data_IF_946783759367
#
_entry.id   IF_946783759367
#
_cell.length_a   1.000
_cell.length_b   1.000
_cell.length_c   1.000
_cell.angle_alpha   90.00
_cell.angle_beta   90.00
_cell.angle_gamma   90.00
#
_symmetry.space_group_name_H-M   'P 1'
#
loop_
_entity.id
_entity.type
_entity.pdbx_description
1 polymer ?
#
# COMPACT_ATOMS: atom_id res chain seq x y z
N UNK A 1 22.53 -3.89 -34.07
CA UNK A 1 22.74 -2.59 -34.15
C UNK A 1 21.91 -2.45 -32.65
N UNK A 2 22.07 -2.11 -31.63
CA UNK A 2 21.39 -2.28 -30.24
C UNK A 2 22.10 -0.44 -30.05
N UNK A 3 21.23 0.76 -30.30
CA UNK A 3 21.18 1.71 -30.06
C UNK A 3 20.80 1.94 -28.59
N UNK A 4 22.08 2.14 -27.80
CA UNK A 4 22.03 2.62 -26.31
C UNK A 4 21.61 3.59 -25.90
N UNK A 5 19.90 4.07 -25.92
CA UNK A 5 19.56 5.30 -25.49
C UNK A 5 20.18 6.07 -24.44
N UNK A 6 20.84 6.80 -24.24
CA UNK A 6 21.88 7.15 -23.36
C UNK A 6 20.81 8.51 -23.31
N UNK A 7 20.02 8.30 -22.04
CA UNK A 7 19.54 9.86 -21.61
C UNK A 7 19.85 10.86 -20.87
N UNK A 8 19.93 12.26 -21.45
CA UNK A 8 20.72 13.06 -20.53
C UNK A 8 20.64 13.52 -19.02
N UNK A 9 21.45 13.54 -18.26
CA UNK A 9 21.46 13.90 -16.76
C UNK A 9 19.83 14.90 -16.35
N UNK A 10 19.86 15.92 -17.28
CA UNK A 10 18.49 16.21 -17.36
C UNK A 10 17.07 15.58 -17.12
N UNK A 11 16.90 15.24 -18.24
CA UNK A 11 16.34 14.13 -18.14
C UNK A 11 15.62 13.00 -17.43
N UNK A 12 16.63 12.18 -16.70
CA UNK A 12 17.04 11.44 -15.99
C UNK A 12 16.49 12.40 -14.44
N UNK A 13 16.76 13.11 -13.84
CA UNK A 13 16.34 13.94 -12.86
C UNK A 13 15.12 14.04 -12.89
N UNK A 14 14.75 14.49 -13.97
CA UNK A 14 12.62 15.29 -14.54
C UNK A 14 12.21 14.22 -14.41
N UNK A 15 12.20 12.96 -14.63
CA UNK A 15 11.47 11.78 -14.37
C UNK A 15 11.54 11.55 -12.78
N UNK A 16 13.03 11.49 -12.01
CA UNK A 16 12.60 10.91 -10.54
C UNK A 16 11.90 12.14 -9.79
N UNK A 17 11.90 13.58 -10.51
CA UNK A 17 11.02 14.48 -9.44
C UNK A 17 9.67 14.03 -10.06
N UNK A 18 9.19 13.79 -10.98
CA UNK A 18 7.88 14.00 -11.54
C UNK A 18 7.17 12.55 -11.08
N UNK A 19 7.67 11.30 -10.74
CA UNK A 19 7.71 10.15 -9.88
C UNK A 19 7.69 10.16 -8.53
N UNK A 20 8.13 10.85 -8.00
CA UNK A 20 8.17 11.65 -6.43
C UNK A 20 7.04 12.65 -6.30
N UNK A 21 6.63 13.19 -7.07
CA UNK A 21 5.41 14.36 -7.11
C UNK A 21 4.12 13.31 -7.17
N UNK A 22 4.26 12.48 -8.02
CA UNK A 22 3.08 11.24 -8.12
C UNK A 22 3.11 10.71 -7.24
N UNK A 23 3.64 10.07 -6.95
CA UNK A 23 4.20 9.23 -5.18
C UNK A 23 3.67 10.22 -3.56
N UNK A 24 3.83 11.08 -4.05
CA UNK A 24 2.98 11.83 -2.99
C UNK A 24 1.50 12.28 -3.11
N UNK A 25 1.34 12.88 -4.44
CA UNK A 25 -0.29 12.77 -4.43
C UNK A 25 -1.03 11.65 -4.84
N UNK A 26 -0.43 10.43 -4.61
CA UNK A 26 -1.43 8.71 -4.74
C UNK A 26 -1.42 8.62 -3.05
N UNK A 27 -0.58 9.01 -2.45
CA UNK A 27 -0.35 8.90 -0.78
C UNK A 27 -1.48 9.93 -0.16
N UNK A 28 -1.47 11.16 -0.38
CA UNK A 28 -2.46 12.26 -0.26
C UNK A 28 -3.42 11.67 -0.63
N UNK A 29 -4.25 11.45 -1.74
CA UNK A 29 -5.15 10.97 -2.07
C UNK A 29 -5.83 9.32 -1.44
N UNK A 30 -5.11 8.46 -1.33
CA UNK A 30 -5.15 7.27 -0.47
C UNK A 30 -5.39 7.79 0.99
N UNK A 31 -4.81 8.87 1.63
CA UNK A 31 -4.53 9.24 3.20
C UNK A 31 -6.37 9.69 3.48
N UNK A 32 -6.39 10.42 2.41
CA UNK A 32 -7.98 11.35 2.44
C UNK A 32 -8.93 10.42 2.04
N UNK A 33 -9.63 9.32 1.40
CA UNK A 33 -10.49 8.27 1.21
C UNK A 33 -10.41 7.14 2.99
N UNK A 34 -9.52 6.98 3.31
CA UNK A 34 -9.30 6.14 4.67
C UNK A 34 -9.96 7.24 5.69
N UNK A 35 -9.64 8.22 5.97
CA UNK A 35 -10.23 9.42 6.76
C UNK A 35 -11.91 9.85 6.69
N UNK A 36 -11.84 10.09 5.30
CA UNK A 36 -13.76 9.66 4.87
C UNK A 36 -14.23 8.54 4.92
N UNK A 37 -13.69 7.61 5.19
CA UNK A 37 -14.67 6.41 5.73
C UNK A 37 -14.60 5.97 7.09
N UNK A 38 -13.57 6.09 7.96
CA UNK A 38 -13.29 5.56 9.18
C UNK A 38 -14.14 6.48 9.92
N UNK A 39 -14.91 5.99 10.88
CA UNK A 39 -15.73 6.18 11.91
C UNK A 39 -14.83 6.11 13.25
N UNK A 40 -15.12 6.81 14.38
CA UNK A 40 -14.29 6.59 15.66
C UNK A 40 -14.90 5.02 16.23
N UNK A 41 -14.00 3.81 16.90
CA UNK A 41 -14.58 2.79 17.26
C UNK A 41 -14.84 1.98 16.18
N UNK A 42 -14.87 2.38 15.19
CA UNK A 42 -14.94 1.25 13.22
C UNK A 42 -14.01 -0.08 13.94
N UNK A 43 -14.13 -1.29 13.10
CA UNK A 43 -13.39 -2.22 13.46
C UNK A 43 -12.71 -2.82 11.94
N UNK A 44 -11.72 -1.94 12.20
CA UNK A 44 -11.06 -2.13 10.77
C UNK A 44 -9.93 -3.14 10.79
N UNK A 45 -10.20 -4.34 9.70
CA UNK A 45 -9.55 -5.49 9.40
C UNK A 45 -8.31 -5.18 8.10
N UNK A 46 -7.15 -5.32 8.59
CA UNK A 46 -5.95 -5.17 8.32
C UNK A 46 -5.53 -6.73 7.58
N UNK A 47 -4.82 -7.05 6.56
CA UNK A 47 -4.36 -7.97 6.06
C UNK A 47 -2.85 -7.76 5.71
N UNK A 48 -1.70 -8.92 6.30
CA UNK A 48 -0.51 -8.73 5.75
C UNK A 48 -0.16 -9.15 4.43
N UNK A 49 0.58 -8.43 3.80
CA UNK A 49 1.23 -7.04 4.17
C UNK A 49 0.28 -5.93 4.07
N UNK A 50 0.89 -5.29 5.34
CA UNK A 50 -0.16 -4.14 5.24
C UNK A 50 0.26 -2.91 5.06
N UNK A 51 -0.80 -2.22 4.27
CA UNK A 51 -0.71 -0.72 3.80
C UNK A 51 -0.23 0.13 5.10
N UNK A 52 1.00 0.76 5.69
CA UNK A 52 1.22 1.69 6.45
C UNK A 52 0.28 2.04 6.67
N UNK A 53 -0.25 3.22 6.04
CA UNK A 53 -1.50 4.59 6.22
C UNK A 53 -2.74 3.77 6.87
N UNK A 54 -3.17 2.76 6.24
CA UNK A 54 -4.00 2.74 6.89
C UNK A 54 -4.40 2.44 8.44
N UNK A 55 -3.05 1.50 9.09
CA UNK A 55 -3.01 1.61 10.13
C UNK A 55 -2.58 2.92 10.86
N UNK A 56 -2.08 3.63 10.61
CA UNK A 56 -1.79 4.83 10.79
C UNK A 56 -2.87 5.79 10.77
N UNK A 57 -3.43 6.12 9.90
CA UNK A 57 -5.13 6.75 9.93
C UNK A 57 -6.21 6.51 11.06
N UNK A 58 -6.03 5.14 11.14
CA UNK A 58 -6.97 4.47 11.49
C UNK A 58 -6.88 4.13 13.12
N UNK A 59 -4.99 4.31 13.72
CA UNK A 59 -5.24 4.61 15.13
C UNK A 59 -5.48 6.00 15.72
N UNK A 60 -5.35 6.87 14.35
CA UNK A 60 -5.99 8.60 15.02
C UNK A 60 -6.60 9.11 14.86
N UNK A 61 -8.02 8.02 13.99
CA UNK A 61 -9.28 8.35 14.64
C UNK A 61 -9.76 7.58 15.95
N UNK A 62 -9.35 6.32 16.23
CA UNK A 62 -9.55 5.47 17.40
C UNK A 62 -10.34 4.65 17.18
N UNK A 63 -9.70 3.73 15.55
CA UNK A 63 -10.67 2.69 15.28
C UNK A 63 -10.09 1.12 15.85
N UNK A 64 -11.08 0.10 15.88
CA UNK A 64 -10.46 -0.73 16.67
C UNK A 64 -9.39 -1.39 15.56
N UNK A 65 -8.53 -2.25 15.10
CA UNK A 65 -7.67 -2.68 14.35
C UNK A 65 -7.58 -4.05 14.66
N UNK A 66 -7.14 -4.79 13.72
CA UNK A 66 -7.51 -6.46 13.93
C UNK A 66 -6.46 -6.78 12.39
N UNK A 67 -5.44 -7.58 12.88
CA UNK A 67 -4.14 -7.14 11.59
C UNK A 67 -4.19 -9.25 11.63
N UNK A 68 -4.60 -9.72 10.12
CA UNK A 68 -4.39 -11.06 9.92
C UNK A 68 -3.41 -11.24 9.15
N UNK A 69 -2.69 -12.11 9.23
CA UNK A 69 -1.76 -12.58 8.23
C UNK A 69 -2.47 -14.10 7.19
N UNK A 70 -2.72 -13.49 5.71
CA UNK A 70 -2.71 -15.10 5.23
C UNK A 70 -1.46 -15.44 4.76
N UNK A 71 -1.33 -16.36 6.23
CA UNK A 71 -0.43 -17.27 5.19
C UNK A 71 -1.22 -18.88 4.65
N UNK A 72 -0.58 -19.13 3.70
CA UNK A 72 -0.82 -19.93 2.79
C UNK A 72 -1.17 -21.32 3.80
N UNK A 73 -2.57 -21.59 4.02
CA UNK A 73 -3.03 -22.79 4.96
C UNK A 73 -2.33 -23.93 3.61
N UNK A 74 -2.08 -24.72 3.91
CA UNK A 74 -0.83 -26.04 3.41
C UNK A 74 -2.64 -26.67 3.36
N UNK A 75 -3.26 -26.81 2.24
CA UNK A 75 -4.26 -27.88 2.24
C UNK A 75 -3.67 -28.95 2.69
N UNK A 76 -4.01 -29.65 3.15
CA UNK A 76 -3.48 -30.93 3.42
C UNK A 76 -4.39 -31.88 2.16
N UNK A 77 -3.92 -32.50 1.26
CA UNK A 77 -4.34 -33.54 0.61
C UNK A 77 -4.97 -34.82 1.17
N UNK A 78 -6.13 -35.07 1.29
CA UNK A 78 -6.36 -36.73 1.67
C UNK A 78 -5.38 -37.33 0.96
N UNK A 79 -4.78 -38.18 1.74
CA UNK A 79 -4.38 -39.42 1.04
C UNK A 79 -5.13 -40.25 0.79
N UNK A 80 -5.22 -40.47 -0.35
CA UNK A 80 -6.36 -40.99 -1.54
C UNK A 80 -5.89 -42.62 -0.59
N UNK A 81 -6.56 -43.27 -0.26
CA UNK A 81 -6.83 -44.59 0.41
C UNK A 81 -6.31 -45.71 -0.98
#
# INVERSE_FOLDING_TARGET
MKEKMSYSKFAINAMCRASKIAQKKAAERDYCCIHALLEKNDKVLAITPVFEPLISTAKEIGCHIIVQSLEPKTIIQPERC
#
